data_IF_679180397440
#
_entry.id   IF_679180397440
#
_cell.length_a   1.000
_cell.length_b   1.000
_cell.length_c   1.000
_cell.angle_alpha   90.00
_cell.angle_beta   90.00
_cell.angle_gamma   90.00
#
_symmetry.space_group_name_H-M   'P 1'
#
loop_
_entity.id
_entity.type
_entity.pdbx_description
1 polymer ?
#
# COMPACT_ATOMS: atom_id res chain seq x y z
N UNK A 1 -1.17 0.96 -38.31
CA UNK A 1 -0.49 0.73 -37.35
C UNK A 1 -1.95 1.56 -35.84
N UNK A 2 -2.23 0.77 -35.57
CA UNK A 2 -3.59 1.11 -34.58
C UNK A 2 -3.08 1.04 -33.29
N UNK A 3 -2.76 2.21 -32.65
CA UNK A 3 -2.36 2.62 -31.38
C UNK A 3 -2.91 1.85 -30.34
N UNK A 4 -1.95 0.83 -29.60
CA UNK A 4 -2.24 -0.51 -28.36
C UNK A 4 -3.12 0.39 -27.09
N UNK A 5 -4.60 0.25 -27.68
CA UNK A 5 -5.22 0.90 -25.98
C UNK A 5 -4.43 -0.09 -24.71
N UNK A 6 -4.93 1.47 -23.73
CA UNK A 6 -4.74 1.07 -22.32
C UNK A 6 -5.39 -0.30 -22.29
N UNK A 7 -6.52 -0.49 -22.17
CA UNK A 7 -7.14 -1.56 -21.77
C UNK A 7 -6.64 -2.92 -22.59
N UNK A 8 -6.12 -3.16 -23.68
CA UNK A 8 -5.33 -4.39 -23.95
C UNK A 8 -4.46 -4.28 -22.69
N UNK A 9 -3.09 -3.48 -22.22
CA UNK A 9 -2.06 -3.29 -22.15
C UNK A 9 -2.71 -4.56 -20.26
N UNK A 10 -3.90 -3.35 -19.72
CA UNK A 10 -4.11 -4.07 -18.51
C UNK A 10 -4.82 -5.51 -18.80
N UNK A 11 -5.64 -5.57 -19.68
CA UNK A 11 -6.08 -7.34 -20.05
C UNK A 11 -4.67 -8.20 -20.16
N UNK A 12 -3.97 -7.86 -20.89
CA UNK A 12 -2.33 -8.49 -20.73
C UNK A 12 -2.01 -8.72 -19.35
N UNK A 13 -1.90 -7.83 -18.87
CA UNK A 13 -0.93 -7.85 -17.15
C UNK A 13 -2.26 -8.55 -16.41
N UNK A 14 -3.34 -9.09 -16.33
CA UNK A 14 -3.97 -9.86 -15.37
C UNK A 14 -3.96 -10.81 -15.85
N UNK A 15 -3.34 -11.46 -17.13
CA UNK A 15 -3.22 -12.55 -18.12
C UNK A 15 -1.97 -12.78 -16.85
N UNK A 16 -1.07 -12.07 -17.36
CA UNK A 16 0.37 -12.84 -16.64
C UNK A 16 0.45 -12.83 -15.43
N UNK A 17 -0.45 -12.19 -14.75
CA UNK A 17 -0.48 -12.15 -13.33
C UNK A 17 -1.26 -13.69 -12.83
N UNK A 18 -2.51 -13.89 -13.46
CA UNK A 18 -3.07 -14.79 -13.02
C UNK A 18 -2.67 -16.32 -13.19
N UNK A 19 -1.93 -16.27 -14.47
CA UNK A 19 -1.02 -17.45 -14.60
C UNK A 19 0.62 -17.45 -13.69
N UNK A 20 1.11 -16.63 -13.75
CA UNK A 20 1.90 -16.58 -12.35
C UNK A 20 1.60 -16.70 -11.27
N UNK A 21 0.90 -16.56 -10.33
CA UNK A 21 0.23 -16.80 -9.22
C UNK A 21 -0.36 -18.02 -9.34
N UNK A 22 -1.20 -18.65 -10.30
CA UNK A 22 -1.34 -20.19 -10.98
C UNK A 22 -0.12 -20.86 -10.62
N UNK A 23 0.80 -20.86 -11.10
CA UNK A 23 2.45 -21.45 -11.12
C UNK A 23 3.22 -21.40 -9.64
N UNK A 24 2.51 -20.65 -8.61
CA UNK A 24 3.33 -20.05 -7.28
C UNK A 24 2.56 -21.30 -6.28
N UNK A 25 2.94 -22.20 -5.87
CA UNK A 25 2.88 -23.34 -4.96
C UNK A 25 2.53 -22.91 -3.97
N UNK A 26 4.18 -22.25 -3.24
CA UNK A 26 4.23 -21.45 -1.94
C UNK A 26 4.44 -20.07 -2.22
N UNK A 27 3.19 -18.78 -1.91
CA UNK A 27 2.54 -18.23 -2.06
C UNK A 27 3.58 -17.05 -0.58
N UNK A 28 3.58 -17.62 0.55
CA UNK A 28 4.33 -17.37 1.58
C UNK A 28 6.04 -17.10 1.27
N UNK A 29 6.74 -18.13 0.75
CA UNK A 29 8.36 -18.06 -0.04
C UNK A 29 7.96 -16.63 -1.00
N UNK A 30 7.52 -16.89 -2.31
CA UNK A 30 7.70 -15.43 -2.98
C UNK A 30 7.54 -14.24 -2.51
N UNK A 31 6.79 -13.88 -1.77
CA UNK A 31 6.15 -12.45 -1.09
C UNK A 31 7.72 -12.40 0.37
N UNK A 32 8.19 -13.40 0.60
CA UNK A 32 8.69 -13.30 1.92
C UNK A 32 10.20 -12.49 1.71
N UNK A 33 11.31 -12.26 0.60
CA UNK A 33 12.08 -11.47 0.30
C UNK A 33 11.84 -9.85 0.16
N UNK A 34 10.33 -9.14 -0.01
CA UNK A 34 9.53 -8.22 -0.30
C UNK A 34 9.02 -7.92 1.23
N UNK A 35 8.98 -8.61 2.28
CA UNK A 35 8.14 -8.62 3.47
C UNK A 35 9.70 -9.07 4.45
N UNK A 36 10.65 -8.96 4.65
CA UNK A 36 11.71 -9.02 4.77
C UNK A 36 12.58 -7.56 4.95
N UNK A 37 12.65 -7.10 3.27
CA UNK A 37 13.28 -5.78 3.15
C UNK A 37 12.05 -4.75 3.78
N UNK A 38 10.54 -5.10 3.52
CA UNK A 38 9.59 -3.93 4.44
C UNK A 38 9.93 -3.46 5.83
N UNK A 39 10.86 -4.85 6.59
CA UNK A 39 10.86 -4.45 8.03
C UNK A 39 12.16 -4.19 8.17
N UNK A 40 13.38 -4.85 7.26
CA UNK A 40 14.57 -4.18 7.22
C UNK A 40 14.92 -2.64 7.28
N UNK A 41 13.84 -1.62 6.02
CA UNK A 41 13.82 -0.54 6.09
C UNK A 41 13.86 0.42 7.57
N UNK A 42 13.16 -0.42 8.50
CA UNK A 42 12.78 0.16 10.12
C UNK A 42 13.87 -0.18 11.14
N UNK A 43 15.12 -1.07 10.79
CA UNK A 43 16.16 -1.39 11.06
C UNK A 43 17.04 -0.19 11.26
N UNK A 44 16.70 0.29 9.73
CA UNK A 44 18.13 1.36 8.79
C UNK A 44 17.81 2.24 9.31
N UNK A 45 16.35 2.63 9.45
CA UNK A 45 15.81 4.05 9.73
C UNK A 45 15.74 4.54 11.60
N UNK A 46 16.24 3.25 12.11
CA UNK A 46 16.16 2.97 13.51
C UNK A 46 17.66 3.39 13.83
N UNK A 47 18.51 2.76 13.05
CA UNK A 47 20.38 3.04 13.34
C UNK A 47 20.70 2.40 12.33
N UNK A 48 20.95 4.30 11.59
CA UNK A 48 21.85 4.28 9.65
C UNK A 48 23.42 3.95 10.29
N UNK A 49 23.66 4.74 10.82
CA UNK A 49 24.96 4.09 11.77
C UNK A 49 25.41 3.14 11.99
N UNK A 50 24.64 2.12 12.40
CA UNK A 50 24.79 0.32 12.80
C UNK A 50 25.65 0.65 14.28
N UNK A 51 25.60 1.73 14.89
CA UNK A 51 26.01 1.73 16.58
C UNK A 51 25.36 1.02 17.81
N UNK A 52 24.14 1.35 17.38
CA UNK A 52 22.88 0.44 18.64
C UNK A 52 23.10 -1.15 18.96
N UNK A 53 22.91 -1.17 19.95
CA UNK A 53 22.95 -2.76 20.31
C UNK A 53 21.29 -3.18 19.71
N UNK A 54 21.42 -4.46 19.34
CA UNK A 54 20.59 -5.29 18.16
C UNK A 54 19.48 -5.26 18.88
N UNK A 55 19.12 -5.17 20.46
CA UNK A 55 17.96 -5.37 20.94
C UNK A 55 17.00 -3.95 20.91
N UNK A 56 18.30 -3.25 21.14
CA UNK A 56 17.92 -1.82 21.20
C UNK A 56 17.44 -1.22 19.76
N UNK A 57 17.85 -1.27 18.61
CA UNK A 57 17.92 -1.39 17.33
C UNK A 57 16.12 -2.11 17.32
N UNK A 58 16.41 -3.23 17.76
CA UNK A 58 14.55 -3.72 17.32
C UNK A 58 13.80 -3.40 17.98
N UNK A 59 13.93 -2.97 19.09
CA UNK A 59 12.94 -2.02 19.34
C UNK A 59 12.37 -0.67 19.45
N UNK A 60 13.24 -0.07 18.58
CA UNK A 60 13.04 1.45 18.09
C UNK A 60 12.40 1.05 16.87
N UNK A 61 12.81 0.16 15.61
CA UNK A 61 12.70 -0.15 14.50
C UNK A 61 10.78 0.00 14.68
N UNK A 62 10.52 -1.04 15.61
CA UNK A 62 8.90 -1.67 15.90
C UNK A 62 8.63 -0.24 16.62
N UNK A 63 8.90 0.72 17.19
CA UNK A 63 7.94 1.51 17.38
C UNK A 63 8.20 2.46 16.40
N UNK A 64 9.02 2.46 15.41
CA UNK A 64 9.00 3.58 14.17
C UNK A 64 8.30 3.07 13.00
N UNK A 65 7.81 1.55 13.14
CA UNK A 65 6.94 0.59 12.05
C UNK A 65 5.50 1.17 13.04
N UNK A 66 5.23 1.24 13.96
CA UNK A 66 3.66 1.54 14.68
C UNK A 66 3.34 2.82 14.44
N UNK A 67 4.87 3.79 14.63
CA UNK A 67 4.27 5.42 13.98
C UNK A 67 3.87 5.74 12.51
N UNK A 68 4.61 4.69 11.43
CA UNK A 68 4.44 4.80 10.37
C UNK A 68 2.74 4.29 9.75
N UNK A 69 2.52 3.13 10.76
CA UNK A 69 1.32 2.75 10.44
C UNK A 69 -0.04 3.52 10.56
N UNK A 70 0.26 4.16 11.95
CA UNK A 70 -0.57 5.21 12.73
C UNK A 70 -0.91 5.99 11.53
N UNK A 71 0.77 6.97 11.19
CA UNK A 71 0.20 7.90 10.38
C UNK A 71 -0.55 7.38 8.67
N UNK A 72 -0.01 6.53 8.25
CA UNK A 72 -1.33 6.04 7.53
C UNK A 72 -2.85 5.79 7.70
N UNK A 73 -3.24 5.25 9.02
CA UNK A 73 -4.42 4.54 9.05
C UNK A 73 -5.25 6.63 9.44
N UNK A 74 -4.38 7.57 10.13
CA UNK A 74 -4.85 8.85 10.21
C UNK A 74 -5.29 9.20 8.82
N UNK A 75 -4.33 9.48 7.77
CA UNK A 75 -4.34 10.02 6.67
C UNK A 75 -5.61 9.49 5.88
N UNK A 76 -5.60 8.14 5.93
CA UNK A 76 -6.92 7.59 5.36
C UNK A 76 -8.07 7.81 6.22
N UNK A 77 -8.48 8.27 7.33
CA UNK A 77 -9.18 9.08 8.00
C UNK A 77 -9.59 9.70 7.92
N UNK A 78 -8.94 10.86 7.70
CA UNK A 78 -8.95 12.30 7.19
C UNK A 78 -9.08 11.97 6.03
N UNK A 79 -8.72 11.23 5.28
CA UNK A 79 -9.57 10.95 3.17
C UNK A 79 -11.27 11.04 3.24
N UNK A 80 -11.31 10.17 4.07
CA UNK A 80 -12.62 9.63 4.73
C UNK A 80 -13.75 10.53 5.08
N UNK A 81 -13.07 11.42 5.63
CA UNK A 81 -13.77 12.39 6.33
C UNK A 81 -14.06 13.51 5.38
N UNK A 82 -12.91 13.49 4.55
CA UNK A 82 -13.24 14.94 3.66
C UNK A 82 -14.19 14.39 2.70
N UNK A 83 -13.87 12.93 2.09
CA UNK A 83 -15.46 12.24 0.86
C UNK A 83 -16.80 12.56 1.57
N UNK A 84 -16.64 12.08 2.90
CA UNK A 84 -18.12 12.16 2.93
C UNK A 84 -18.35 13.67 3.55
N UNK A 85 -17.70 14.99 4.07
CA UNK A 85 -18.20 16.11 4.12
C UNK A 85 -18.61 16.44 2.62
N UNK A 86 -17.79 15.80 1.37
CA UNK A 86 -18.18 16.93 -0.18
C UNK A 86 -19.31 15.61 -0.72
N UNK A 87 -19.52 14.95 0.01
CA UNK A 87 -20.69 14.06 0.19
C UNK A 87 -21.97 14.87 0.26
N UNK A 88 -21.96 15.19 1.20
CA UNK A 88 -23.15 16.15 2.49
C UNK A 88 -23.01 17.22 2.02
N UNK A 89 -22.00 17.96 1.21
CA UNK A 89 -22.03 19.22 0.68
C UNK A 89 -22.92 19.66 -0.54
N UNK A 90 -22.93 18.51 -1.11
CA UNK A 90 -23.71 18.45 -2.46
C UNK A 90 -25.06 18.58 -2.12
N UNK A 91 -25.81 20.03 -2.27
CA UNK A 91 -27.44 19.85 -1.91
C UNK A 91 -27.36 19.37 -3.46
N UNK A 92 -28.88 18.89 -3.11
CA UNK A 92 -29.63 18.23 -3.92
C UNK A 92 -29.84 18.31 -5.14
N UNK A 93 -29.34 17.35 -6.11
CA UNK A 93 -29.80 17.30 -7.53
C UNK A 93 -30.98 18.27 -7.67
N UNK A 94 -31.16 19.26 -8.53
CA UNK A 94 -32.40 19.67 -9.09
C UNK A 94 -32.51 19.03 -10.40
N UNK A 95 -33.48 18.20 -10.47
CA UNK A 95 -34.35 18.10 -11.81
C UNK A 95 -33.81 16.61 -12.52
N UNK A 96 -34.80 15.08 -11.86
CA UNK A 96 -34.95 14.41 -12.61
C UNK A 96 -36.42 14.87 -13.05
N UNK A 97 -36.62 15.77 -14.02
CA UNK A 97 -37.75 15.44 -14.66
C UNK A 97 -38.02 14.84 -15.94
N UNK A 98 -39.27 14.58 -16.08
CA UNK A 98 -39.78 13.74 -17.40
C UNK A 98 -38.92 12.86 -17.57
#
# INVERSE_FOLDING_TARGET
MAGRRVTDRSQVASIASNISWGRTIDRAARTLPARRAALERFEKLADPDGVLEPSVRLQMAEKLRHAHYQRMARKSAQARKRRANATNVRPGLPGATS
#
